data_IF_083298679505
#
_entry.id   IF_083298679505
#
_cell.length_a   1.000
_cell.length_b   1.000
_cell.length_c   1.000
_cell.angle_alpha   90.00
_cell.angle_beta   90.00
_cell.angle_gamma   90.00
#
_symmetry.space_group_name_H-M   'P 1'
#
loop_
_entity.id
_entity.type
_entity.pdbx_description
1 polymer ?
#
# COMPACT_ATOMS: atom_id res chain seq x y z
N UNK A 1 -6.70 -15.07 -10.21
CA UNK A 1 -5.92 -13.72 -10.97
C UNK A 1 -4.75 -13.92 -11.51
N UNK A 2 -3.61 -14.28 -10.44
CA UNK A 2 -2.39 -14.21 -10.52
C UNK A 2 -1.53 -15.27 -10.84
N UNK A 3 -2.06 -16.87 -10.43
CA UNK A 3 -1.43 -17.97 -11.61
C UNK A 3 -0.69 -17.57 -12.98
N UNK A 4 -1.61 -17.04 -13.56
CA UNK A 4 -2.22 -17.42 -15.15
C UNK A 4 -0.73 -17.03 -15.63
N UNK A 5 -0.65 -16.04 -15.61
CA UNK A 5 0.80 -14.44 -15.98
C UNK A 5 2.08 -15.70 -15.82
N UNK A 6 1.84 -16.17 -14.50
CA UNK A 6 3.37 -16.87 -14.46
C UNK A 6 3.70 -17.94 -14.69
N UNK A 7 2.27 -18.72 -14.81
CA UNK A 7 2.66 -19.60 -16.12
C UNK A 7 2.70 -19.29 -17.80
N UNK A 8 2.25 -18.14 -18.29
CA UNK A 8 2.93 -17.77 -20.11
C UNK A 8 3.98 -17.46 -19.66
N UNK A 9 5.08 -16.77 -18.27
CA UNK A 9 6.15 -16.56 -19.08
C UNK A 9 7.00 -17.51 -18.41
N UNK A 10 6.56 -18.36 -17.93
CA UNK A 10 7.40 -19.72 -17.97
C UNK A 10 7.39 -20.29 -18.92
N UNK A 11 6.36 -20.33 -20.20
CA UNK A 11 6.21 -21.02 -21.39
C UNK A 11 6.83 -20.75 -22.54
N UNK A 12 7.12 -19.12 -22.46
CA UNK A 12 7.80 -18.36 -23.35
C UNK A 12 9.31 -18.67 -23.05
N UNK A 13 9.62 -18.50 -21.48
CA UNK A 13 11.22 -18.88 -21.50
C UNK A 13 11.49 -20.49 -21.67
N UNK A 14 10.55 -21.14 -21.47
CA UNK A 14 10.67 -22.49 -22.00
C UNK A 14 10.98 -23.31 -23.43
N UNK A 15 9.99 -22.13 -24.08
CA UNK A 15 10.39 -22.02 -25.47
C UNK A 15 11.70 -21.69 -26.25
N UNK A 16 11.95 -20.24 -25.80
CA UNK A 16 13.05 -19.85 -26.31
C UNK A 16 14.55 -20.79 -25.58
N UNK A 17 14.45 -21.52 -24.59
CA UNK A 17 15.70 -22.64 -24.11
C UNK A 17 15.62 -23.86 -25.36
N UNK A 18 14.53 -24.29 -25.85
CA UNK A 18 14.06 -25.14 -25.96
C UNK A 18 14.81 -24.91 -27.70
N UNK A 19 14.74 -23.82 -28.45
CA UNK A 19 15.31 -23.45 -29.64
C UNK A 19 16.66 -23.35 -29.68
N UNK A 20 16.99 -22.89 -28.57
CA UNK A 20 19.12 -22.57 -28.45
C UNK A 20 19.69 -24.59 -28.02
N UNK A 21 19.00 -25.71 -28.18
CA UNK A 21 19.66 -26.95 -27.50
C UNK A 21 18.81 -27.78 -29.05
N UNK A 22 18.54 -27.22 -29.59
CA UNK A 22 17.82 -28.57 -31.11
C UNK A 22 18.99 -27.92 -31.99
N UNK A 23 20.50 -26.95 -31.86
CA UNK A 23 21.36 -27.07 -32.52
C UNK A 23 22.14 -28.58 -32.08
N UNK A 24 22.56 -29.35 -33.04
CA UNK A 24 23.12 -30.73 -32.69
C UNK A 24 24.62 -30.07 -32.91
N UNK A 25 24.91 -30.60 -31.35
CA UNK A 25 26.68 -30.95 -31.26
C UNK A 25 27.24 -31.95 -31.93
N UNK A 26 27.59 -31.42 -33.44
CA UNK A 26 27.79 -32.53 -34.46
C UNK A 26 29.11 -30.98 -35.40
N UNK A 27 29.97 -30.72 -35.04
CA UNK A 27 31.09 -31.07 -35.71
C UNK A 27 32.65 -30.10 -35.37
N UNK A 28 33.76 -31.27 -35.62
CA UNK A 28 34.89 -30.48 -36.23
C UNK A 28 35.04 -28.92 -36.42
N UNK A 29 36.05 -29.04 -36.15
CA UNK A 29 37.09 -27.42 -36.28
C UNK A 29 36.60 -26.99 -37.92
N UNK A 30 35.84 -26.58 -38.44
CA UNK A 30 35.78 -25.47 -39.22
C UNK A 30 36.58 -23.89 -38.75
N UNK A 31 37.48 -23.73 -39.60
CA UNK A 31 37.67 -22.15 -39.09
C UNK A 31 36.68 -21.45 -40.02
N UNK A 32 36.14 -20.43 -38.83
CA UNK A 32 35.14 -19.31 -39.56
C UNK A 32 36.01 -18.13 -40.29
N UNK A 33 35.05 -17.97 -41.46
CA UNK A 33 36.23 -16.91 -41.73
C UNK A 33 35.34 -15.55 -41.23
N UNK A 34 35.80 -14.46 -40.40
CA UNK A 34 35.61 -13.19 -40.09
C UNK A 34 34.49 -12.53 -40.77
N UNK A 35 33.57 -13.02 -40.41
CA UNK A 35 32.09 -12.50 -40.43
C UNK A 35 31.98 -11.35 -39.42
N UNK A 36 32.05 -9.85 -39.69
CA UNK A 36 32.13 -8.97 -38.86
C UNK A 36 31.39 -9.15 -37.74
N UNK A 37 31.87 -8.69 -36.34
CA UNK A 37 31.06 -9.06 -35.10
C UNK A 37 29.69 -7.60 -34.72
N UNK A 38 30.22 -7.06 -35.89
CA UNK A 38 29.15 -6.02 -36.03
C UNK A 38 28.13 -6.68 -37.33
N UNK A 39 27.68 -7.93 -36.70
CA UNK A 39 26.12 -8.53 -37.48
C UNK A 39 25.26 -7.17 -37.64
N UNK A 40 24.75 -6.84 -39.25
CA UNK A 40 23.65 -6.12 -39.88
C UNK A 40 22.79 -6.99 -38.92
N UNK A 41 22.32 -5.66 -37.80
CA UNK A 41 20.48 -5.79 -37.08
C UNK A 41 20.16 -5.85 -37.77
N UNK A 42 19.07 -7.42 -38.26
CA UNK A 42 18.06 -6.93 -39.34
C UNK A 42 17.19 -6.04 -38.73
N UNK A 43 16.20 -5.74 -39.88
CA UNK A 43 15.05 -4.68 -39.55
C UNK A 43 14.35 -5.73 -38.49
N UNK A 44 13.87 -7.19 -38.18
CA UNK A 44 13.62 -7.75 -37.76
C UNK A 44 13.47 -7.48 -35.97
N UNK A 45 14.83 -7.81 -35.74
CA UNK A 45 15.24 -7.88 -34.53
C UNK A 45 15.58 -6.58 -34.00
N UNK A 46 15.76 -5.09 -35.00
CA UNK A 46 15.11 -3.90 -34.69
C UNK A 46 13.70 -3.49 -34.00
N UNK A 47 12.79 -4.14 -34.60
CA UNK A 47 11.23 -4.35 -34.07
C UNK A 47 11.43 -5.03 -33.09
N UNK A 48 12.11 -5.75 -32.79
CA UNK A 48 11.94 -6.87 -31.68
C UNK A 48 12.43 -6.16 -30.15
N UNK A 49 13.44 -5.40 -29.97
CA UNK A 49 14.18 -4.56 -29.66
C UNK A 49 12.98 -3.31 -29.07
N UNK A 50 12.53 -2.95 -30.20
CA UNK A 50 11.51 -1.18 -30.20
C UNK A 50 10.46 -1.90 -29.02
N UNK A 51 9.84 -2.62 -30.13
CA UNK A 51 8.17 -3.71 -29.45
C UNK A 51 8.85 -4.28 -27.45
N UNK A 52 10.13 -4.56 -27.21
CA UNK A 52 10.06 -5.34 -25.72
C UNK A 52 10.54 -3.91 -25.20
N UNK A 53 11.00 -2.65 -25.42
CA UNK A 53 11.08 -1.30 -24.57
C UNK A 53 9.99 -0.32 -24.70
N UNK A 54 9.20 -0.80 -25.46
CA UNK A 54 7.73 -0.26 -25.20
C UNK A 54 6.97 -1.10 -24.25
N UNK A 55 7.15 -2.59 -23.93
CA UNK A 55 6.32 -3.33 -23.58
C UNK A 55 6.87 -3.22 -22.05
N UNK A 56 8.08 -2.67 -21.83
CA UNK A 56 8.76 -2.71 -20.27
C UNK A 56 8.03 -1.16 -20.46
N UNK A 57 7.73 -0.24 -20.93
CA UNK A 57 7.30 1.25 -20.52
C UNK A 57 6.34 1.15 -20.09
N UNK A 58 5.31 0.24 -21.04
CA UNK A 58 4.21 0.11 -20.41
C UNK A 58 3.94 -0.30 -18.70
N UNK A 59 4.77 -1.51 -18.50
CA UNK A 59 5.09 -2.06 -16.99
C UNK A 59 4.85 -1.14 -16.44
N UNK A 60 6.39 -0.55 -16.32
CA UNK A 60 6.84 0.64 -15.49
C UNK A 60 5.69 1.39 -15.49
N UNK A 61 5.31 2.16 -16.61
CA UNK A 61 3.95 3.06 -16.04
C UNK A 61 2.59 2.67 -15.26
N UNK A 62 2.14 1.39 -15.69
CA UNK A 62 1.02 0.50 -14.82
C UNK A 62 1.47 0.42 -13.06
N UNK A 63 3.05 -0.23 -13.18
CA UNK A 63 3.73 -0.21 -11.69
C UNK A 63 3.76 1.08 -10.61
N UNK A 64 3.84 2.52 -11.49
CA UNK A 64 4.27 3.56 -10.83
C UNK A 64 2.40 3.72 -9.94
N UNK A 65 1.58 4.11 -11.44
CA UNK A 65 -0.02 4.13 -10.93
C UNK A 65 -0.64 3.78 -9.92
N UNK A 66 -0.12 2.04 -9.75
CA UNK A 66 -1.02 1.06 -8.88
C UNK A 66 -0.39 1.46 -7.56
N UNK A 67 1.12 1.91 -7.00
CA UNK A 67 1.98 2.57 -6.10
C UNK A 67 0.99 3.70 -5.60
N UNK A 68 1.17 4.61 -6.20
CA UNK A 68 0.16 6.05 -6.13
C UNK A 68 -0.83 5.66 -5.67
N UNK A 69 -1.45 4.61 -6.08
CA UNK A 69 -3.06 4.32 -5.31
C UNK A 69 -3.02 3.20 -4.44
N UNK A 70 -2.33 2.50 -4.37
CA UNK A 70 -1.68 1.77 -2.92
C UNK A 70 -1.46 2.85 -1.53
N UNK A 71 -0.56 3.87 -2.00
CA UNK A 71 0.27 4.64 -0.97
C UNK A 71 -1.02 5.89 -0.38
N UNK A 72 -2.11 6.43 -1.57
CA UNK A 72 -3.19 7.16 -0.80
C UNK A 72 -4.33 5.68 0.07
N UNK A 73 -4.22 5.19 -0.56
CA UNK A 73 -4.91 4.06 0.21
C UNK A 73 -4.64 3.69 1.86
N UNK A 74 -2.99 3.48 1.56
CA UNK A 74 -2.20 3.11 3.16
C UNK A 74 -2.17 4.32 4.10
N UNK A 75 -2.60 5.62 3.56
CA UNK A 75 -2.40 7.17 3.78
C UNK A 75 -3.97 7.35 4.40
N UNK A 76 -4.93 6.99 3.64
CA UNK A 76 -6.14 6.97 4.25
C UNK A 76 -6.46 6.29 5.55
N UNK A 77 -5.95 4.74 5.58
CA UNK A 77 -6.21 4.02 6.77
C UNK A 77 -5.18 4.16 7.87
N UNK A 78 -4.02 4.34 7.40
CA UNK A 78 -3.47 5.19 8.94
C UNK A 78 -3.70 6.65 9.13
N UNK A 79 -4.52 7.72 8.36
CA UNK A 79 -5.11 8.76 9.22
C UNK A 79 -6.48 8.52 9.78
N UNK A 80 -7.02 7.43 9.43
CA UNK A 80 -7.84 7.19 10.21
C UNK A 80 -8.10 6.35 11.41
N UNK A 81 -6.74 5.66 11.55
CA UNK A 81 -6.34 4.46 12.41
C UNK A 81 -5.76 5.86 13.80
N UNK A 82 -5.28 6.74 13.04
CA UNK A 82 -4.80 8.36 14.19
C UNK A 82 -5.76 8.86 14.71
N UNK A 83 -7.07 9.11 13.62
CA UNK A 83 -8.01 9.74 14.77
C UNK A 83 -9.04 8.76 15.37
N UNK A 84 -9.00 7.83 15.23
CA UNK A 84 -9.02 6.48 16.20
C UNK A 84 -8.62 6.71 17.81
N UNK A 85 -7.28 6.88 17.45
CA UNK A 85 -6.23 6.73 18.98
C UNK A 85 -6.19 8.08 19.07
N UNK A 86 -6.26 9.08 18.89
CA UNK A 86 -6.94 10.93 19.39
C UNK A 86 -7.96 10.56 20.36
N UNK A 87 -9.05 10.09 19.59
CA UNK A 87 -10.43 10.36 20.25
C UNK A 87 -10.83 9.41 21.22
N UNK A 88 -9.13 8.61 21.32
CA UNK A 88 -9.95 7.65 22.59
C UNK A 88 -8.74 8.12 23.78
N UNK A 89 -8.14 9.24 23.59
CA UNK A 89 -7.18 9.22 24.11
C UNK A 89 -7.79 10.80 24.95
N UNK A 90 -9.01 11.71 23.68
CA UNK A 90 -9.79 12.63 24.38
C UNK A 90 -10.55 12.53 25.30
N UNK A 91 -11.06 11.29 24.99
CA UNK A 91 -11.76 10.09 26.31
C UNK A 91 -11.33 9.94 27.91
N UNK A 92 -10.45 9.83 27.25
CA UNK A 92 -9.38 9.37 28.23
C UNK A 92 -9.61 10.28 29.40
N UNK A 93 -8.73 11.65 28.73
CA UNK A 93 -8.69 13.14 29.42
C UNK A 93 -9.83 13.83 29.65
N UNK A 94 -11.11 13.24 29.25
CA UNK A 94 -12.52 13.46 29.59
C UNK A 94 -12.68 12.84 30.66
N UNK A 95 -12.68 11.81 30.72
CA UNK A 95 -12.70 10.87 32.18
C UNK A 95 -11.72 11.39 33.41
N UNK A 96 -10.43 11.93 33.11
CA UNK A 96 -9.86 12.26 34.13
C UNK A 96 -10.04 13.77 34.47
N UNK A 97 -10.61 14.39 33.60
CA UNK A 97 -11.04 15.52 34.33
C UNK A 97 -12.49 15.48 35.07
N UNK A 98 -13.31 14.61 34.92
CA UNK A 98 -14.56 13.97 35.67
C UNK A 98 -13.97 13.96 36.99
N UNK A 99 -13.36 13.14 37.02
CA UNK A 99 -12.33 12.24 38.28
C UNK A 99 -11.73 13.66 38.92
N UNK A 100 -11.12 14.53 38.85
CA UNK A 100 -11.12 15.48 38.84
C UNK A 100 -11.68 16.26 39.52
N UNK A 101 -12.89 16.90 38.76
CA UNK A 101 -14.10 18.22 39.11
C UNK A 101 -14.83 17.14 40.61
N UNK A 102 -14.81 15.72 40.19
CA UNK A 102 -15.47 14.75 41.71
C UNK A 102 -14.63 14.73 42.49
N UNK A 103 -13.28 14.93 42.92
CA UNK A 103 -12.39 15.18 43.65
C UNK A 103 -11.90 16.50 44.43
N UNK A 104 -12.54 18.05 43.21
CA UNK A 104 -13.07 19.15 43.82
C UNK A 104 -13.59 19.42 44.79
N UNK A 105 -14.96 18.87 44.09
CA UNK A 105 -16.15 18.52 45.11
C UNK A 105 -15.93 18.33 46.66
N UNK A 106 -15.30 16.81 46.69
CA UNK A 106 -14.84 16.39 47.92
C UNK A 106 -13.82 16.91 48.90
N UNK A 107 -13.11 17.63 48.29
CA UNK A 107 -12.17 19.17 48.97
C UNK A 107 -12.87 20.15 49.53
N UNK A 108 -14.25 20.46 48.81
CA UNK A 108 -15.35 21.61 48.76
C UNK A 108 -14.71 22.50 47.93
N UNK A 109 -14.09 22.41 47.45
CA UNK A 109 -13.41 23.42 46.29
C UNK A 109 -14.24 23.97 45.73
N UNK A 110 -15.38 23.24 44.77
CA UNK A 110 -16.73 23.31 44.30
C UNK A 110 -17.91 23.21 44.42
N UNK A 111 -18.55 24.06 44.16
CA UNK A 111 -20.32 23.58 44.87
C UNK A 111 -20.92 22.43 44.49
N UNK A 112 -21.96 22.17 45.03
CA UNK A 112 -22.65 20.91 44.30
C UNK A 112 -23.27 21.09 42.47
N UNK A 113 -23.80 22.21 42.76
CA UNK A 113 -24.27 22.93 41.80
C UNK A 113 -23.20 23.07 40.29
N UNK A 114 -21.99 23.42 40.47
CA UNK A 114 -20.64 23.84 39.28
C UNK A 114 -20.42 22.40 39.30
N UNK A 115 -20.43 21.41 40.17
CA UNK A 115 -19.73 20.12 39.96
C UNK A 115 -20.57 19.08 39.16
N UNK A 116 -21.84 19.21 39.01
CA UNK A 116 -23.08 18.63 38.86
C UNK A 116 -23.04 18.65 37.00
N UNK A 117 -22.63 20.35 36.95
CA UNK A 117 -22.72 20.87 35.29
C UNK A 117 -21.89 20.27 34.80
N UNK A 118 -20.62 20.60 35.34
CA UNK A 118 -19.05 20.12 34.80
C UNK A 118 -19.21 18.53 34.66
N UNK A 119 -19.88 18.16 35.50
CA UNK A 119 -19.72 16.48 34.68
C UNK A 119 -21.23 16.23 33.60
N UNK A 120 -22.11 17.02 33.75
CA UNK A 120 -22.99 16.96 32.76
C UNK A 120 -22.61 17.24 31.00
N UNK A 121 -21.26 18.30 31.09
CA UNK A 121 -20.80 18.44 30.31
C UNK A 121 -20.00 17.78 29.87
N UNK A 122 -19.16 17.17 30.92
CA UNK A 122 -18.00 16.26 30.37
C UNK A 122 -18.59 14.82 29.79
N UNK A 123 -19.83 14.56 29.98
CA UNK A 123 -20.60 13.19 29.97
C UNK A 123 -21.15 13.43 28.46
N UNK A 124 -21.87 14.41 28.42
CA UNK A 124 -22.17 15.09 26.97
C UNK A 124 -20.98 14.84 25.89
N UNK A 125 -20.10 15.43 26.19
CA UNK A 125 -18.54 15.49 25.45
C UNK A 125 -18.08 14.02 24.95
N UNK A 126 -18.09 13.04 26.35
CA UNK A 126 -17.71 11.75 26.17
C UNK A 126 -18.93 11.15 24.91
N UNK A 127 -20.26 11.36 25.24
CA UNK A 127 -21.55 10.80 24.28
C UNK A 127 -20.80 11.12 22.77
N UNK A 128 -20.55 11.88 22.25
CA UNK A 128 -20.37 12.92 21.34
C UNK A 128 -18.79 12.06 20.67
N UNK A 129 -17.70 11.84 21.59
CA UNK A 129 -16.81 11.34 21.00
C UNK A 129 -16.78 9.62 20.95
N UNK A 130 -17.86 8.80 21.79
CA UNK A 130 -18.38 7.72 21.72
C UNK A 130 -19.04 7.67 20.64
N UNK A 131 -20.09 8.52 20.12
CA UNK A 131 -20.79 8.58 18.69
C UNK A 131 -19.68 8.06 17.63
N UNK A 132 -18.74 9.30 17.34
CA UNK A 132 -17.37 9.31 16.34
C UNK A 132 -16.63 8.12 16.44
N UNK A 133 -16.20 7.47 17.45
CA UNK A 133 -15.47 6.36 17.67
C UNK A 133 -16.34 5.18 16.64
N UNK A 134 -17.73 5.12 17.16
CA UNK A 134 -18.62 4.02 16.94
C UNK A 134 -18.95 4.41 15.07
N UNK A 135 -19.03 5.50 14.79
CA UNK A 135 -19.10 5.80 13.30
C UNK A 135 -17.57 5.65 12.50
N UNK A 136 -16.52 5.63 13.19
CA UNK A 136 -15.29 4.81 12.50
C UNK A 136 -15.19 3.66 12.64
N UNK A 137 -15.69 2.65 13.59
CA UNK A 137 -15.63 1.34 13.48
C UNK A 137 -16.37 0.40 12.61
N UNK A 138 -17.59 1.38 12.13
CA UNK A 138 -18.63 0.93 11.29
C UNK A 138 -18.43 1.32 9.68
N UNK A 139 -17.53 2.04 10.18
CA UNK A 139 -16.90 2.52 8.52
C UNK A 139 -15.95 1.26 7.53
N UNK A 140 -16.26 0.65 6.37
CA UNK A 140 -15.41 -0.62 5.99
C UNK A 140 -13.88 -0.36 5.65
#
# INVERSE_FOLDING_TARGET
>A
MKLWIMSLFAGILKATIASAQEAPVNTTVRVIPEEPLFGVITREQLILVVVLIVIVYIIVRIALKLRERNMKKAQAITSEKDRVMELRAEKKRLQEMMDMAKRSFYKRELTEEETNKLMFEYKEKMIAVDAELKRLSEAP
#
